data_IF_333660979027
#
_entry.id   IF_333660979027
#
_cell.length_a   1.000
_cell.length_b   1.000
_cell.length_c   1.000
_cell.angle_alpha   90.00
_cell.angle_beta   90.00
_cell.angle_gamma   90.00
#
_symmetry.space_group_name_H-M   'P 1'
#
loop_
_entity.id
_entity.type
_entity.pdbx_description
1 polymer ?
#
# COMPACT_ATOMS: atom_id res chain seq x y z
N UNK A 1 15.63 -4.75 -6.12
CA UNK A 1 15.80 -6.03 -4.75
C UNK A 1 14.42 -6.27 -5.47
N UNK A 2 14.34 -7.87 -4.94
CA UNK A 2 12.87 -8.51 -5.08
C UNK A 2 12.21 -8.62 -3.43
N UNK A 3 10.98 -8.74 -3.65
CA UNK A 3 10.07 -8.42 -2.30
C UNK A 3 10.20 -9.88 -1.59
N UNK A 4 10.38 -10.70 -2.49
CA UNK A 4 10.20 -11.92 -1.39
C UNK A 4 11.39 -12.17 -0.73
N UNK A 5 12.80 -11.60 -0.84
CA UNK A 5 14.00 -11.13 0.24
C UNK A 5 13.78 -10.52 1.46
N UNK A 6 12.79 -9.93 1.34
CA UNK A 6 12.25 -8.99 3.00
C UNK A 6 11.38 -9.74 3.34
N UNK A 7 11.41 -10.24 4.72
CA UNK A 7 10.42 -10.65 5.65
C UNK A 7 9.31 -9.75 5.58
N UNK A 8 8.44 -10.78 6.07
CA UNK A 8 6.91 -9.31 5.92
C UNK A 8 7.02 -8.69 6.97
N UNK A 9 7.33 -9.25 8.36
CA UNK A 9 7.53 -8.69 9.13
C UNK A 9 8.88 -7.30 9.45
N UNK A 10 9.55 -7.38 7.94
CA UNK A 10 10.59 -6.64 8.11
C UNK A 10 9.72 -4.94 8.58
N UNK A 11 11.01 -3.40 8.81
CA UNK A 11 10.07 -2.17 9.02
C UNK A 11 9.92 -1.69 7.51
N UNK A 12 8.40 -1.33 8.10
CA UNK A 12 8.04 -0.81 6.78
C UNK A 12 8.93 0.53 5.79
N UNK A 13 9.47 0.98 6.81
CA UNK A 13 10.47 2.22 6.37
C UNK A 13 11.28 2.03 5.56
N UNK A 14 12.36 0.91 6.19
CA UNK A 14 13.65 0.21 5.41
C UNK A 14 13.34 -0.50 4.05
N UNK A 15 11.94 -0.99 4.33
CA UNK A 15 11.21 -1.81 3.21
C UNK A 15 10.97 -1.07 2.26
N UNK A 16 10.62 0.07 2.54
CA UNK A 16 10.40 1.46 1.04
C UNK A 16 11.66 2.06 0.73
N UNK A 17 12.44 1.76 1.24
CA UNK A 17 14.09 2.45 1.09
C UNK A 17 14.74 1.73 0.53
N UNK A 18 14.36 0.09 0.18
CA UNK A 18 15.21 -1.31 -0.22
C UNK A 18 14.61 -1.40 -1.68
N UNK A 19 13.50 -1.58 -1.61
CA UNK A 19 12.24 -1.89 -2.88
C UNK A 19 11.87 -0.66 -3.43
N UNK A 20 12.21 0.35 -2.99
CA UNK A 20 11.32 1.75 -3.77
C UNK A 20 9.98 2.06 -3.27
N UNK A 21 9.67 3.58 -3.29
CA UNK A 21 8.59 4.21 -3.06
C UNK A 21 7.76 4.54 -4.79
N UNK A 22 8.52 4.29 -5.99
CA UNK A 22 7.99 4.56 -6.77
C UNK A 22 8.51 6.32 -7.24
N UNK A 23 8.77 6.85 -6.49
CA UNK A 23 9.57 8.08 -6.92
C UNK A 23 10.12 8.42 -8.00
N UNK A 24 10.76 7.47 -8.25
CA UNK A 24 11.12 7.52 -10.31
C UNK A 24 10.21 6.98 -10.87
N UNK A 25 9.01 6.79 -10.98
CA UNK A 25 7.52 6.68 -11.56
C UNK A 25 8.14 5.57 -12.39
N UNK A 26 8.62 4.25 -12.12
CA UNK A 26 9.14 3.12 -12.80
C UNK A 26 8.95 1.93 -11.82
N UNK A 27 8.22 1.00 -13.03
CA UNK A 27 7.67 -0.25 -12.62
C UNK A 27 9.26 -1.21 -11.70
N UNK A 28 10.22 -0.55 -11.76
CA UNK A 28 11.05 -1.46 -10.95
C UNK A 28 11.32 -0.23 -9.64
N UNK A 29 10.76 0.15 -9.70
CA UNK A 29 10.73 1.55 -7.96
C UNK A 29 9.65 1.62 -7.38
N UNK A 30 8.59 0.98 -8.02
CA UNK A 30 6.96 0.83 -7.57
C UNK A 30 6.61 -0.86 -7.25
N UNK A 31 6.90 -1.62 -8.08
CA UNK A 31 6.39 -3.17 -8.19
C UNK A 31 6.20 -3.61 -6.75
N UNK A 32 7.92 -3.99 -6.97
CA UNK A 32 8.22 -4.84 -5.43
C UNK A 32 7.93 -4.18 -4.13
N UNK A 33 7.96 -2.90 -3.47
CA UNK A 33 7.44 -2.14 -2.60
C UNK A 33 6.04 -2.37 -2.63
N UNK A 34 4.87 -2.16 -3.53
CA UNK A 34 3.12 -2.82 -3.73
C UNK A 34 3.22 -4.11 -3.17
N UNK A 35 4.06 -4.99 -3.69
CA UNK A 35 4.12 -6.31 -3.61
C UNK A 35 4.17 -7.04 -2.13
N UNK A 36 5.13 -6.09 -1.82
CA UNK A 36 5.45 -6.26 -0.15
C UNK A 36 4.54 -6.54 0.74
N UNK A 37 3.96 -4.66 0.66
CA UNK A 37 2.83 -4.31 0.81
C UNK A 37 1.47 -5.60 1.48
N UNK A 38 1.25 -5.58 -0.37
CA UNK A 38 -0.15 -6.44 -0.44
C UNK A 38 0.58 -7.81 0.46
N UNK A 39 1.29 -7.88 0.32
CA UNK A 39 1.49 -9.62 1.05
C UNK A 39 1.67 -9.45 2.62
N UNK A 40 2.23 -8.10 3.21
CA UNK A 40 2.25 -8.06 4.79
C UNK A 40 0.44 -8.12 5.10
N UNK A 41 -0.57 -7.27 4.14
CA UNK A 41 -1.54 -6.75 5.08
C UNK A 41 -2.91 -7.68 3.83
N UNK A 42 -2.74 -8.67 3.50
CA UNK A 42 -3.27 -9.26 2.74
C UNK A 42 -5.01 -9.90 2.96
N UNK A 43 -4.83 -9.70 4.57
CA UNK A 43 -6.25 -9.87 5.14
C UNK A 43 -6.71 -8.25 5.51
N UNK A 44 -6.10 -7.51 5.26
CA UNK A 44 -6.75 -5.90 5.91
C UNK A 44 -6.23 -4.97 4.91
N UNK A 45 -7.56 -4.82 4.09
CA UNK A 45 -7.86 -3.92 2.68
C UNK A 45 -6.93 -2.40 3.58
N UNK A 46 -7.65 -1.59 5.04
CA UNK A 46 -7.46 -0.77 5.20
C UNK A 46 -6.23 -0.39 5.89
N UNK A 47 -5.13 -1.43 6.38
CA UNK A 47 -3.78 -1.67 7.03
C UNK A 47 -2.77 -1.48 5.74
N UNK A 48 -3.38 -2.42 4.52
CA UNK A 48 -2.73 -2.59 3.21
C UNK A 48 -2.66 -0.66 2.46
N UNK A 49 -3.50 -0.07 2.75
CA UNK A 49 -3.81 1.23 2.28
C UNK A 49 -3.11 2.44 2.99
N UNK A 50 -3.04 2.36 4.38
CA UNK A 50 -3.06 3.01 5.04
C UNK A 50 -0.77 2.92 4.74
N UNK A 51 -0.63 1.68 4.77
CA UNK A 51 1.02 1.66 4.83
C UNK A 51 1.45 2.05 3.92
N UNK A 52 0.83 1.53 2.38
CA UNK A 52 0.93 1.88 1.06
C UNK A 52 0.97 3.52 0.64
N UNK A 53 0.06 4.63 1.56
CA UNK A 53 0.01 6.00 0.97
C UNK A 53 -0.20 6.61 2.30
N UNK A 54 0.02 6.52 3.64
CA UNK A 54 0.55 7.01 4.62
C UNK A 54 1.41 8.42 3.92
N UNK A 55 1.53 9.79 4.57
CA UNK A 55 2.17 11.02 4.79
C UNK A 55 2.86 11.36 5.98
N UNK A 56 3.72 11.81 6.40
CA UNK A 56 4.34 12.20 7.91
C UNK A 56 3.53 12.86 8.51
N UNK A 57 3.26 12.83 9.35
CA UNK A 57 2.01 13.27 10.74
C UNK A 57 0.94 12.57 10.73
N UNK A 58 0.44 11.49 9.85
CA UNK A 58 -0.31 10.75 10.01
C UNK A 58 -0.04 9.67 10.91
N UNK A 59 -1.47 9.51 11.97
CA UNK A 59 -1.15 8.53 13.06
C UNK A 59 -2.31 7.59 12.21
N UNK A 60 -1.05 6.22 11.84
CA UNK A 60 -1.60 5.28 10.78
C UNK A 60 -2.23 4.01 11.67
N UNK A 61 -2.08 4.20 13.21
CA UNK A 61 -2.39 3.00 14.50
C UNK A 61 -1.03 1.78 14.33
N UNK A 62 -2.24 0.69 14.54
CA UNK A 62 -0.66 -0.03 14.56
C UNK A 62 -0.25 -1.03 13.67
N UNK A 63 -0.69 -0.98 11.98
CA UNK A 63 -0.42 -1.46 10.99
C UNK A 63 1.21 -0.65 10.44
N UNK A 64 1.79 0.32 11.53
CA UNK A 64 3.24 1.31 10.88
C UNK A 64 2.92 1.71 9.80
N UNK A 65 2.79 3.52 9.48
CA UNK A 65 2.83 3.97 8.39
C UNK A 65 4.83 4.07 7.86
N UNK A 66 4.86 3.76 6.19
CA UNK A 66 5.64 3.95 5.64
C UNK A 66 5.60 5.78 5.39
N UNK A 67 6.70 6.35 6.10
CA UNK A 67 6.80 7.79 6.00
C UNK A 67 7.53 8.12 5.22
N UNK A 68 7.69 8.40 3.77
CA UNK A 68 8.52 9.17 2.66
C UNK A 68 7.61 9.81 2.59
N UNK A 69 8.18 11.08 2.29
CA UNK A 69 7.98 12.34 1.00
C UNK A 69 7.17 11.93 -0.48
N UNK A 70 7.82 11.41 -0.88
CA UNK A 70 8.39 11.59 -2.50
C UNK A 70 7.92 9.70 -2.31
N UNK A 71 6.99 9.53 -2.72
CA UNK A 71 6.16 7.98 -2.66
C UNK A 71 5.05 8.43 -3.71
N UNK A 72 4.95 7.49 -4.79
CA UNK A 72 3.77 7.45 -5.94
C UNK A 72 2.83 7.16 -5.57
N UNK A 73 1.81 7.48 -4.65
CA UNK A 73 1.20 6.75 -3.78
C UNK A 73 -0.21 6.74 -4.04
N UNK A 74 -0.58 7.08 -5.69
CA UNK A 74 -1.64 6.83 -6.66
C UNK A 74 -1.56 5.42 -7.00
N UNK A 75 -0.04 4.99 -7.63
CA UNK A 75 0.21 4.21 -7.99
C UNK A 75 0.53 2.88 -7.25
N UNK A 76 0.77 3.08 -5.94
CA UNK A 76 1.01 2.15 -4.72
C UNK A 76 -0.29 1.70 -4.12
N UNK A 77 -1.24 2.64 -4.23
CA UNK A 77 -1.89 2.39 -3.64
C UNK A 77 -3.46 1.64 -4.86
N UNK A 78 -3.27 1.67 -5.61
CA UNK A 78 -3.79 1.04 -6.90
C UNK A 78 -3.67 -0.56 -6.91
N UNK A 79 -2.60 -0.18 -6.44
CA UNK A 79 -1.45 -1.82 -6.79
C UNK A 79 -1.72 -2.87 -5.89
N UNK A 80 -1.65 -2.19 -4.68
CA UNK A 80 -2.09 -3.00 -3.58
C UNK A 80 -3.17 -2.89 -2.82
N UNK A 81 -4.25 -1.73 -3.40
CA UNK A 81 -5.61 -1.95 -3.42
C UNK A 81 -6.32 -3.09 -4.08
N UNK A 82 -5.71 -3.01 -5.22
CA UNK A 82 -6.37 -4.15 -6.55
C UNK A 82 -6.50 -5.54 -5.82
N UNK A 83 -5.01 -5.79 -5.21
CA UNK A 83 -4.61 -7.22 -5.04
C UNK A 83 -5.38 -7.49 -4.01
N UNK A 84 -5.26 -6.77 -2.44
CA UNK A 84 -6.08 -6.82 -1.62
C UNK A 84 -7.09 -6.96 -1.25
N UNK A 85 -8.22 -6.21 -2.27
CA UNK A 85 -9.61 -6.26 -2.21
C UNK A 85 -9.74 -7.51 -2.85
N UNK A 86 -9.29 -8.12 -3.72
CA UNK A 86 -9.09 -9.41 -4.25
C UNK A 86 -9.56 -10.32 -3.75
N UNK A 87 -8.81 -10.60 -2.75
CA UNK A 87 -8.23 -11.28 -1.07
C UNK A 87 -9.32 -11.22 -0.15
N UNK A 88 -9.82 -9.98 0.38
CA UNK A 88 -10.49 -9.80 0.79
C UNK A 88 -12.15 -9.68 0.68
N UNK A 89 -12.26 -9.41 -0.91
CA UNK A 89 -13.68 -8.90 -1.07
C UNK A 89 -13.98 -7.50 -0.92
N UNK A 90 -15.55 -7.07 -1.68
CA UNK A 90 -15.91 -5.96 -1.37
C UNK A 90 -16.29 -5.85 -0.05
N UNK A 91 -16.42 -6.65 1.05
CA UNK A 91 -17.14 -6.12 2.27
C UNK A 91 -15.97 -6.20 2.90
N UNK A 92 -14.84 -6.57 2.73
CA UNK A 92 -13.31 -6.11 3.41
C UNK A 92 -12.85 -5.06 3.34
N UNK A 93 -13.77 -3.85 2.13
CA UNK A 93 -13.25 -2.59 1.92
C UNK A 93 -14.03 -1.24 2.71
N UNK A 94 -13.59 -0.90 3.51
CA UNK A 94 -14.25 0.31 4.56
C UNK A 94 -15.21 1.09 3.71
N UNK A 95 -16.51 0.60 3.89
CA UNK A 95 -17.95 1.40 3.36
C UNK A 95 -17.65 2.56 3.32
N UNK A 96 -17.60 3.50 4.34
CA UNK A 96 -17.00 5.07 4.06
C UNK A 96 -16.04 5.50 3.06
N UNK A 97 -15.57 4.63 2.49
CA UNK A 97 -14.09 4.54 1.78
C UNK A 97 -14.50 4.56 0.21
N UNK A 98 -15.66 3.25 0.20
CA UNK A 98 -15.93 3.29 -1.18
C UNK A 98 -17.11 4.25 -1.58
N UNK A 99 -18.24 4.45 -0.53
CA UNK A 99 -18.96 5.90 -0.70
C UNK A 99 -18.45 6.97 -1.11
N UNK A 100 -16.92 7.14 -0.45
CA UNK A 100 -16.32 8.46 -0.82
C UNK A 100 -15.69 8.06 -2.16
N UNK A 101 -15.30 7.15 -2.79
CA UNK A 101 -15.08 7.71 -4.50
C UNK A 101 -16.41 8.15 -5.38
N UNK A 102 -15.56 8.58 -6.66
CA UNK A 102 -16.20 9.21 -7.08
C UNK A 102 -17.08 8.42 -8.13
N UNK A 103 -18.44 9.04 -8.40
CA UNK A 103 -19.75 8.12 -8.64
C UNK A 103 -19.16 7.32 -10.36
N UNK A 104 -19.41 6.30 -10.61
CA UNK A 104 -18.77 5.52 -11.50
C UNK A 104 -20.38 6.04 -12.47
N UNK A 105 -20.16 6.92 -13.55
CA UNK A 105 -20.89 7.07 -14.58
C UNK A 105 -21.43 5.93 -15.26
N UNK A 106 -22.48 5.08 -15.16
CA UNK A 106 -22.96 3.97 -16.00
C UNK A 106 -23.83 4.71 -16.87
#
# INVERSE_FOLDING_TARGET
>A
MRADQLGLAFDVQLAGEELGTGSNVTSQDTVPFALWVAARHLDSYEDALWTATATPGMDVGASGALVIFDADRDTLGAIVGGIVACATGLDGIPLLWREATEATVT
#
